data_IF_307829824683
#
_entry.id   IF_307829824683
#
_cell.length_a   1.000
_cell.length_b   1.000
_cell.length_c   1.000
_cell.angle_alpha   90.00
_cell.angle_beta   90.00
_cell.angle_gamma   90.00
#
_symmetry.space_group_name_H-M   'P 1'
#
loop_
_entity.id
_entity.type
_entity.pdbx_description
1 polymer ?
#
# COMPACT_ATOMS: atom_id res chain seq x y z
N UNK A 1 68.06 26.96 5.31
CA UNK A 1 68.97 26.67 3.94
C UNK A 1 67.85 27.21 3.29
N UNK A 2 68.05 28.44 2.60
CA UNK A 2 68.02 28.51 1.06
C UNK A 2 66.71 27.82 0.15
N UNK A 3 66.40 28.19 -0.46
CA UNK A 3 66.20 28.43 -2.19
C UNK A 3 65.98 27.38 -2.67
N UNK A 4 65.10 27.76 -4.15
CA UNK A 4 64.33 28.37 -4.94
C UNK A 4 63.56 28.02 -5.71
N UNK A 5 62.62 28.53 -6.40
CA UNK A 5 61.91 29.99 -6.67
C UNK A 5 60.50 29.84 -7.66
N UNK A 6 59.68 31.20 -8.09
CA UNK A 6 58.83 31.06 -8.99
C UNK A 6 59.14 30.93 -10.67
N UNK A 7 58.50 30.93 -11.77
CA UNK A 7 57.58 31.86 -11.86
C UNK A 7 56.23 31.56 -12.22
N UNK A 8 55.03 32.22 -12.14
CA UNK A 8 54.63 33.40 -12.58
C UNK A 8 54.24 34.08 -13.89
N UNK A 9 53.56 34.55 -14.46
CA UNK A 9 52.86 35.75 -15.28
C UNK A 9 51.20 35.80 -15.46
N UNK A 10 51.02 36.78 -15.60
CA UNK A 10 49.31 37.83 -15.56
C UNK A 10 49.52 38.52 -16.22
N UNK A 11 47.79 38.47 -17.19
CA UNK A 11 47.25 39.17 -17.70
C UNK A 11 48.04 39.24 -19.38
N UNK A 12 47.30 39.89 -20.97
CA UNK A 12 46.24 41.56 -20.75
C UNK A 12 45.75 40.83 -21.42
N UNK A 13 44.19 41.19 -21.88
CA UNK A 13 43.49 42.21 -22.51
C UNK A 13 42.88 42.17 -23.90
N UNK A 14 41.95 42.76 -24.13
CA UNK A 14 41.77 43.27 -25.73
C UNK A 14 41.50 43.08 -27.17
N UNK A 15 39.79 42.70 -27.49
CA UNK A 15 38.76 43.41 -28.58
C UNK A 15 39.11 43.05 -30.12
N UNK A 16 38.04 43.02 -30.30
CA UNK A 16 37.18 43.61 -31.65
C UNK A 16 37.71 42.97 -32.78
N UNK A 17 36.27 43.07 -34.14
CA UNK A 17 36.23 43.58 -35.11
C UNK A 17 36.79 42.35 -36.22
N UNK A 18 35.97 41.67 -36.97
CA UNK A 18 34.56 42.23 -37.88
C UNK A 18 34.27 41.67 -39.55
N UNK A 19 32.61 41.87 -39.98
CA UNK A 19 32.11 42.15 -41.52
C UNK A 19 32.70 40.69 -42.45
N UNK A 20 32.35 40.62 -43.11
CA UNK A 20 31.48 41.00 -44.02
C UNK A 20 30.77 40.04 -44.60
N UNK A 21 29.13 39.74 -45.06
CA UNK A 21 28.17 40.04 -46.13
C UNK A 21 28.57 38.99 -47.62
N UNK A 22 27.62 38.88 -47.87
CA UNK A 22 26.79 38.93 -49.44
C UNK A 22 25.26 38.66 -49.29
N UNK A 23 24.10 39.30 -49.15
CA UNK A 23 23.41 39.59 -50.47
C UNK A 23 22.60 38.42 -50.90
N UNK A 24 21.13 38.47 -51.31
CA UNK A 24 20.47 39.43 -51.69
C UNK A 24 18.63 39.01 -51.05
N UNK A 25 17.68 39.16 -51.14
CA UNK A 25 16.57 40.38 -51.66
C UNK A 25 15.75 41.03 -50.57
N UNK A 26 14.75 41.40 -50.67
CA UNK A 26 13.94 41.51 -50.08
C UNK A 26 12.01 41.98 -51.30
N UNK A 27 11.08 40.93 -50.56
CA UNK A 27 9.85 41.43 -51.22
C UNK A 27 8.52 41.49 -50.21
N UNK A 28 8.10 42.45 -50.14
CA UNK A 28 6.92 42.31 -49.25
C UNK A 28 5.46 42.02 -50.09
N UNK A 29 5.01 40.84 -49.35
CA UNK A 29 3.77 40.42 -49.84
C UNK A 29 2.55 40.33 -48.82
N UNK A 30 1.41 41.38 -48.53
CA UNK A 30 0.68 40.69 -47.73
C UNK A 30 0.04 39.74 -47.65
N UNK A 31 -0.13 38.55 -47.01
CA UNK A 31 -1.25 37.73 -46.57
C UNK A 31 -2.59 37.31 -45.91
N UNK A 32 -3.48 37.66 -46.48
CA UNK A 32 -4.63 38.17 -45.45
C UNK A 32 -4.83 37.09 -44.37
N UNK A 33 -5.23 37.69 -43.37
CA UNK A 33 -5.73 35.90 -42.42
C UNK A 33 -6.64 35.65 -42.75
N UNK A 34 -6.93 34.67 -43.60
CA UNK A 34 -8.02 33.62 -44.08
C UNK A 34 -8.49 32.94 -42.37
N UNK A 35 -9.39 33.49 -41.72
CA UNK A 35 -10.05 32.70 -40.92
C UNK A 35 -10.59 31.75 -41.15
N UNK A 36 -9.99 29.92 -41.60
CA UNK A 36 -10.30 28.81 -41.62
C UNK A 36 -11.10 28.66 -39.97
N UNK A 37 -12.33 28.69 -40.69
CA UNK A 37 -13.48 27.83 -39.19
C UNK A 37 -13.22 26.67 -39.65
N UNK A 38 -12.54 25.98 -38.97
CA UNK A 38 -12.36 24.69 -38.24
C UNK A 38 -14.03 24.32 -37.98
N UNK A 39 -14.93 23.25 -38.65
CA UNK A 39 -15.92 22.64 -38.06
C UNK A 39 -15.63 21.70 -36.83
N UNK A 40 -16.85 22.68 -35.42
CA UNK A 40 -16.41 21.44 -34.59
C UNK A 40 -16.58 20.10 -35.10
N UNK A 41 -15.30 19.20 -35.15
CA UNK A 41 -15.70 17.55 -34.72
C UNK A 41 -16.39 17.74 -33.28
N UNK A 42 -17.58 17.04 -32.86
CA UNK A 42 -18.12 16.39 -32.18
C UNK A 42 -16.98 15.83 -31.15
N UNK A 43 -16.57 16.53 -29.94
CA UNK A 43 -15.76 15.57 -29.16
C UNK A 43 -16.42 14.74 -28.65
N UNK A 44 -16.12 13.26 -28.80
CA UNK A 44 -16.90 12.51 -28.28
C UNK A 44 -16.54 12.52 -26.73
N UNK A 45 -18.06 12.75 -26.27
CA UNK A 45 -17.87 13.29 -24.59
C UNK A 45 -17.84 12.17 -23.84
N UNK A 46 -16.42 12.46 -23.60
CA UNK A 46 -15.75 11.88 -21.82
C UNK A 46 -16.72 12.49 -20.88
N UNK A 47 -17.70 11.28 -20.91
CA UNK A 47 -18.31 11.44 -19.60
C UNK A 47 -17.81 11.28 -18.72
N UNK A 48 -17.61 12.23 -18.23
CA UNK A 48 -16.83 12.50 -16.35
C UNK A 48 -17.59 11.75 -15.36
N UNK A 49 -17.55 10.64 -15.14
CA UNK A 49 -18.42 10.40 -13.74
C UNK A 49 -18.21 10.85 -13.05
N UNK A 50 -19.37 11.81 -12.47
CA UNK A 50 -19.30 12.94 -11.81
C UNK A 50 -18.91 12.69 -9.92
N UNK A 51 -18.17 13.01 -9.29
CA UNK A 51 -17.64 12.44 -8.42
C UNK A 51 -18.95 11.47 -7.05
N UNK A 52 -20.20 12.92 -7.35
CA UNK A 52 -21.55 12.39 -6.58
C UNK A 52 -22.32 11.20 -7.19
N UNK A 53 -22.11 11.00 -7.96
CA UNK A 53 -22.78 9.88 -9.04
C UNK A 53 -22.25 8.51 -8.29
N UNK A 54 -20.92 8.64 -7.66
CA UNK A 54 -20.11 7.43 -7.37
C UNK A 54 -20.19 7.11 -5.78
N UNK A 55 -19.83 8.43 -5.50
CA UNK A 55 -20.58 9.05 -3.90
C UNK A 55 -22.08 8.53 -3.56
N UNK A 56 -22.73 8.33 -4.32
CA UNK A 56 -24.35 8.03 -4.18
C UNK A 56 -24.42 6.15 -4.52
N UNK A 57 -23.38 5.57 -4.59
CA UNK A 57 -23.36 4.52 -4.62
C UNK A 57 -23.03 3.16 -3.53
N UNK A 58 -21.60 4.12 -3.01
CA UNK A 58 -21.06 3.13 -1.58
C UNK A 58 -21.54 3.05 -0.49
N UNK A 59 -22.23 4.14 0.11
CA UNK A 59 -23.60 3.57 1.56
C UNK A 59 -24.38 4.67 1.70
N UNK A 60 -24.74 5.49 0.66
CA UNK A 60 -25.65 6.69 0.46
C UNK A 60 -27.00 6.47 0.80
N UNK A 61 -27.47 4.94 0.05
CA UNK A 61 -28.82 4.52 0.47
C UNK A 61 -29.11 3.28 1.30
N UNK A 62 -27.91 3.04 2.46
CA UNK A 62 -28.04 1.81 3.12
C UNK A 62 -28.46 2.58 4.32
N UNK A 63 -30.12 2.14 4.99
CA UNK A 63 -30.89 1.77 5.62
C UNK A 63 -30.62 1.05 6.82
N UNK A 64 -30.50 0.77 7.85
CA UNK A 64 -29.97 -0.29 8.98
C UNK A 64 -31.23 -0.41 10.05
N UNK A 65 -32.12 -1.33 10.01
CA UNK A 65 -33.22 -1.59 11.01
C UNK A 65 -32.57 -0.94 12.51
N UNK A 66 -33.41 -0.36 12.92
CA UNK A 66 -33.52 -0.10 13.73
C UNK A 66 -32.43 1.50 14.44
N UNK A 67 -31.46 1.30 13.35
CA UNK A 67 -30.57 2.02 13.63
C UNK A 67 -31.10 3.89 13.19
N UNK A 68 -30.47 4.88 13.58
CA UNK A 68 -30.69 5.89 12.88
C UNK A 68 -29.67 6.75 12.83
N UNK A 69 -29.93 7.58 11.25
CA UNK A 69 -27.97 8.45 11.07
C UNK A 69 -28.03 9.30 11.63
N UNK A 70 -26.87 9.41 12.85
CA UNK A 70 -26.93 10.82 13.58
C UNK A 70 -25.77 11.55 13.42
N UNK A 71 -25.17 11.98 11.98
CA UNK A 71 -24.33 12.84 11.05
C UNK A 71 -24.57 12.63 9.86
N UNK A 72 -24.16 13.44 8.84
CA UNK A 72 -24.03 13.94 7.49
C UNK A 72 -22.99 12.96 7.01
N UNK A 73 -23.37 11.50 6.39
CA UNK A 73 -21.76 10.97 5.98
C UNK A 73 -20.68 11.65 5.53
N UNK A 74 -19.20 11.37 5.88
CA UNK A 74 -18.16 12.19 5.83
C UNK A 74 -17.43 11.09 5.09
N UNK A 75 -17.03 12.21 3.75
CA UNK A 75 -16.34 11.20 2.63
C UNK A 75 -15.16 11.87 1.94
N UNK A 76 -13.80 11.09 1.66
CA UNK A 76 -12.47 11.61 2.14
C UNK A 76 -11.94 10.39 0.64
N UNK A 77 -11.31 10.94 0.16
CA UNK A 77 -10.61 11.08 -1.58
C UNK A 77 -9.14 10.89 -1.31
N UNK A 78 -8.31 10.18 -2.29
CA UNK A 78 -6.93 10.95 -2.02
C UNK A 78 -6.44 11.09 -1.45
N UNK A 79 -5.84 12.38 -0.55
CA UNK A 79 -4.64 12.76 0.43
C UNK A 79 -5.93 13.67 1.14
N UNK A 80 -7.49 13.54 1.53
CA UNK A 80 -8.07 13.92 2.68
C UNK A 80 -8.59 12.72 3.04
N UNK A 81 -8.41 11.67 3.47
CA UNK A 81 -7.83 10.19 4.08
C UNK A 81 -6.87 10.83 5.34
N UNK A 82 -6.01 11.81 5.59
CA UNK A 82 -5.31 12.44 6.70
C UNK A 82 -6.64 13.07 7.80
N UNK A 83 -7.12 13.50 7.07
CA UNK A 83 -8.41 14.17 7.85
C UNK A 83 -9.55 13.34 8.71
N UNK A 84 -9.52 12.06 8.33
CA UNK A 84 -10.70 11.24 8.83
C UNK A 84 -9.34 10.12 9.87
N UNK A 85 -8.32 9.82 9.04
CA UNK A 85 -7.91 9.04 10.06
C UNK A 85 -6.44 9.32 10.44
N UNK A 86 -5.65 9.65 11.34
CA UNK A 86 -4.76 10.52 12.02
C UNK A 86 -3.72 9.46 11.96
N UNK A 87 -2.41 9.79 11.34
CA UNK A 87 -1.40 8.76 11.18
C UNK A 87 -1.37 7.33 10.94
N UNK A 88 -3.12 7.22 10.03
CA UNK A 88 -3.29 5.74 9.92
C UNK A 88 -3.20 5.59 8.02
N UNK A 89 -3.40 6.87 7.68
CA UNK A 89 -3.48 6.93 6.38
C UNK A 89 -2.49 6.37 5.08
N UNK A 90 -1.59 6.32 5.39
CA UNK A 90 -0.46 5.90 5.02
C UNK A 90 0.10 4.59 4.15
N UNK A 91 -0.76 3.74 4.97
CA UNK A 91 -1.05 2.54 4.43
C UNK A 91 -1.91 2.11 3.30
N UNK A 92 -3.58 2.63 3.48
CA UNK A 92 -4.53 2.79 2.50
C UNK A 92 -3.67 3.55 1.24
N UNK A 93 -3.21 4.33 1.34
CA UNK A 93 -2.67 4.69 -0.07
C UNK A 93 -1.49 4.00 -0.57
N UNK A 94 -0.33 3.33 0.45
CA UNK A 94 0.29 2.56 -0.45
C UNK A 94 -0.61 1.41 -1.13
N UNK A 95 -1.56 0.52 -0.76
CA UNK A 95 -1.91 0.04 -1.38
C UNK A 95 -3.10 0.54 -2.51
N UNK A 96 -3.18 1.75 -2.82
CA UNK A 96 -3.68 2.51 -3.93
C UNK A 96 -5.21 2.90 -3.12
N UNK A 97 -5.61 3.17 -2.29
CA UNK A 97 -6.57 3.79 -1.60
C UNK A 97 -7.67 5.12 -2.76
N UNK A 98 -8.41 4.78 -2.82
CA UNK A 98 -9.42 5.87 -4.00
C UNK A 98 -10.34 6.95 -2.85
N UNK A 99 -10.99 6.01 -2.10
CA UNK A 99 -12.11 6.50 -1.31
C UNK A 99 -12.96 5.94 -0.08
N UNK A 100 -12.76 6.75 1.23
CA UNK A 100 -13.83 6.40 1.64
C UNK A 100 -15.56 7.27 1.93
N UNK A 101 -16.40 6.03 2.55
CA UNK A 101 -17.64 6.78 3.10
C UNK A 101 -17.43 6.36 4.60
N UNK A 102 -17.76 7.58 5.74
CA UNK A 102 -17.78 6.85 6.77
C UNK A 102 -19.10 7.33 7.20
N UNK A 103 -20.23 6.50 8.31
CA UNK A 103 -21.27 6.99 8.61
C UNK A 103 -21.55 6.84 10.41
N UNK A 104 -21.91 7.16 11.02
CA UNK A 104 -22.30 7.21 12.34
C UNK A 104 -23.84 6.95 12.38
N UNK A 105 -23.95 6.03 13.09
CA UNK A 105 -25.59 5.48 13.27
C UNK A 105 -25.27 5.56 15.43
N UNK A 106 -26.82 5.60 15.59
CA UNK A 106 -27.29 5.96 16.87
C UNK A 106 -28.58 4.70 17.05
N UNK A 107 -28.88 4.04 18.09
CA UNK A 107 -30.10 2.82 19.30
C UNK A 107 -29.42 3.03 20.42
N UNK A 108 -30.36 4.03 21.10
CA UNK A 108 -30.44 4.06 22.31
C UNK A 108 -29.70 4.86 23.26
N UNK A 109 -28.33 3.88 23.68
CA UNK A 109 -27.13 4.29 24.41
C UNK A 109 -25.60 4.07 23.48
N UNK A 110 -26.09 3.33 22.36
CA UNK A 110 -25.04 2.46 21.41
C UNK A 110 -24.88 3.39 20.08
N UNK A 111 -23.64 3.57 19.30
CA UNK A 111 -23.53 4.11 18.31
C UNK A 111 -22.55 3.01 17.73
N UNK A 112 -22.91 3.00 16.21
CA UNK A 112 -22.33 2.14 15.08
C UNK A 112 -21.47 3.09 14.43
N UNK A 113 -20.14 3.26 14.21
CA UNK A 113 -19.22 4.13 13.10
C UNK A 113 -18.86 2.99 12.19
N UNK A 114 -19.58 3.70 11.31
CA UNK A 114 -19.33 1.99 9.87
C UNK A 114 -18.23 3.20 8.62
N UNK A 115 -17.19 2.70 8.19
CA UNK A 115 -16.28 2.80 7.17
C UNK A 115 -16.12 1.62 5.73
N UNK A 116 -16.33 2.45 4.98
CA UNK A 116 -16.42 1.51 3.40
C UNK A 116 -15.39 1.98 3.05
N UNK A 117 -14.12 1.36 2.52
CA UNK A 117 -12.70 1.91 2.06
C UNK A 117 -12.92 0.87 0.69
N UNK A 118 -13.19 2.12 -0.31
CA UNK A 118 -12.94 1.78 -1.75
C UNK A 118 -11.22 1.77 -2.10
N UNK A 119 -10.85 0.47 -3.16
CA UNK A 119 -8.94 0.15 -2.96
C UNK A 119 -8.75 0.11 -4.34
N UNK A 120 -7.71 0.40 -4.98
CA UNK A 120 -7.26 0.66 -6.29
C UNK A 120 -8.15 -1.03 -6.68
N UNK A 121 -7.78 -2.22 -6.24
CA UNK A 121 -8.17 -3.19 -6.93
C UNK A 121 -8.65 -4.10 -5.48
N UNK A 122 -8.75 -5.51 -6.40
CA UNK A 122 -9.38 -6.89 -5.20
C UNK A 122 -8.30 -6.87 -4.27
N UNK A 123 -6.65 -7.49 -4.44
CA UNK A 123 -5.96 -7.56 -3.99
C UNK A 123 -5.49 -6.35 -2.91
N UNK A 124 -5.77 -5.47 -3.03
CA UNK A 124 -5.91 -4.18 -2.34
C UNK A 124 -6.40 -4.09 -1.58
N UNK A 125 -7.97 -4.31 -1.31
CA UNK A 125 -8.76 -4.59 -0.74
C UNK A 125 -8.51 -6.12 0.49
N UNK A 126 -8.37 -6.68 -0.14
CA UNK A 126 -7.77 -8.28 0.45
C UNK A 126 -6.53 -7.62 1.16
N UNK A 127 -5.48 -6.30 1.36
CA UNK A 127 -3.86 -6.38 1.27
C UNK A 127 -4.70 -5.77 2.89
N UNK A 128 -5.63 -4.59 2.89
CA UNK A 128 -5.64 -3.80 3.96
C UNK A 128 -6.38 -4.78 5.12
N UNK A 129 -7.44 -5.60 4.49
CA UNK A 129 -8.15 -6.58 5.16
C UNK A 129 -6.77 -7.74 6.11
N UNK A 130 -5.80 -7.87 5.63
CA UNK A 130 -5.18 -9.25 5.45
C UNK A 130 -4.00 -8.57 7.18
N UNK A 131 -4.18 -6.79 6.86
CA UNK A 131 -2.59 -6.24 7.38
C UNK A 131 -3.69 -6.08 8.88
N UNK A 132 -5.53 -5.24 8.93
CA UNK A 132 -5.59 -4.93 10.34
C UNK A 132 -6.27 -5.92 10.76
N UNK A 133 -6.22 -7.42 10.07
CA UNK A 133 -7.26 -8.58 11.05
C UNK A 133 -6.09 -9.26 11.76
N UNK A 134 -6.81 -10.42 13.12
CA UNK A 134 -5.76 -10.96 13.73
C UNK A 134 -6.68 -12.14 13.84
N UNK A 135 -5.89 -13.32 14.19
CA UNK A 135 -5.96 -14.37 14.90
C UNK A 135 -7.04 -14.72 16.06
N UNK A 136 -7.18 -13.59 16.35
CA UNK A 136 -7.79 -12.71 17.72
C UNK A 136 -9.31 -12.94 17.38
N UNK A 137 -9.68 -12.58 16.07
CA UNK A 137 -11.06 -12.35 15.65
C UNK A 137 -11.37 -13.89 15.27
N UNK A 138 -12.91 -13.90 15.40
CA UNK A 138 -13.65 -15.10 15.44
C UNK A 138 -13.94 -14.81 13.56
N UNK A 139 -14.25 -16.12 12.80
CA UNK A 139 -14.45 -16.02 11.49
C UNK A 139 -15.91 -15.39 11.95
N UNK A 140 -16.61 -15.32 10.81
CA UNK A 140 -17.66 -14.56 10.34
C UNK A 140 -18.46 -15.19 9.07
N UNK A 141 -19.04 -15.58 8.84
CA UNK A 141 -20.07 -15.41 7.13
C UNK A 141 -20.46 -13.55 6.74
N UNK A 142 -19.42 -12.72 6.55
CA UNK A 142 -19.95 -11.67 5.94
C UNK A 142 -18.58 -11.69 4.89
N UNK A 143 -18.92 -11.20 3.66
CA UNK A 143 -18.41 -10.79 2.69
C UNK A 143 -17.83 -12.12 2.12
N UNK A 144 -16.15 -11.66 1.74
CA UNK A 144 -15.37 -12.70 1.46
C UNK A 144 -14.62 -13.17 2.18
N UNK A 145 -14.65 -12.59 3.17
CA UNK A 145 -13.59 -12.89 4.91
C UNK A 145 -14.02 -11.90 5.80
N UNK A 146 -14.19 -12.02 6.73
CA UNK A 146 -14.46 -11.32 7.74
C UNK A 146 -14.04 -11.38 9.39
N UNK A 147 -13.50 -10.90 10.23
CA UNK A 147 -13.40 -10.93 11.52
C UNK A 147 -14.26 -10.36 12.44
N UNK A 148 -15.02 -10.67 13.71
CA UNK A 148 -15.39 -10.50 14.72
C UNK A 148 -15.13 -10.27 15.61
N UNK A 149 -14.72 -8.92 16.70
CA UNK A 149 -14.42 -9.26 18.11
C UNK A 149 -15.31 -8.78 18.36
N UNK A 150 -15.56 -8.20 20.14
CA UNK A 150 -16.25 -7.79 21.21
C UNK A 150 -17.03 -6.71 20.52
N UNK A 151 -16.37 -5.64 19.73
CA UNK A 151 -16.91 -4.27 19.89
C UNK A 151 -16.23 -3.64 18.59
N UNK A 152 -16.08 -4.83 17.37
CA UNK A 152 -15.92 -4.16 16.02
C UNK A 152 -15.40 -5.41 15.16
N UNK A 153 -16.05 -5.21 13.29
CA UNK A 153 -16.37 -6.09 12.60
C UNK A 153 -15.62 -5.67 11.46
N UNK A 154 -14.35 -6.63 10.88
CA UNK A 154 -13.71 -5.73 9.68
C UNK A 154 -14.41 -7.17 8.77
N UNK A 155 -14.47 -6.81 7.48
CA UNK A 155 -14.45 -7.55 5.92
C UNK A 155 -14.16 -7.01 4.95
N UNK A 156 -13.82 -7.80 4.19
CA UNK A 156 -13.60 -7.53 2.37
C UNK A 156 -14.49 -8.25 1.53
N UNK A 157 -14.64 -7.53 0.67
CA UNK A 157 -15.27 -8.26 -0.77
C UNK A 157 -14.91 -7.12 -1.71
N UNK A 158 -14.63 -8.09 -3.20
CA UNK A 158 -14.15 -7.05 -4.23
C UNK A 158 -13.21 -6.21 -3.81
N UNK A 159 -13.00 -4.72 -4.75
CA UNK A 159 -12.39 -3.76 -4.29
C UNK A 159 -12.72 -3.09 -3.41
N UNK A 160 -13.33 -3.35 -2.01
CA UNK A 160 -13.65 -3.19 -0.68
C UNK A 160 -13.39 -3.45 0.29
N UNK A 161 -12.32 -2.89 1.45
CA UNK A 161 -12.56 -3.12 2.67
C UNK A 161 -13.43 -2.21 3.60
N UNK A 162 -14.37 -2.46 4.55
CA UNK A 162 -15.21 -2.42 5.71
C UNK A 162 -14.96 -2.26 6.97
N UNK A 163 -14.90 -1.46 8.16
CA UNK A 163 -14.49 -1.11 9.15
C UNK A 163 -15.84 -1.03 9.86
N UNK A 164 -16.36 -1.71 11.19
CA UNK A 164 -17.52 -1.50 12.05
C UNK A 164 -17.39 -1.18 13.01
N UNK A 165 -17.37 -0.35 13.41
CA UNK A 165 -16.92 0.26 15.31
C UNK A 165 -18.52 0.00 15.88
N UNK A 166 -18.66 -0.35 16.92
CA UNK A 166 -19.64 0.01 17.93
C UNK A 166 -19.25 0.00 19.88
N UNK A 167 -19.66 1.43 19.43
CA UNK A 167 -19.90 2.28 21.24
C UNK A 167 -20.80 2.12 21.95
N UNK A 168 -20.36 2.29 22.99
CA UNK A 168 -21.38 2.24 24.45
C UNK A 168 -22.42 0.81 24.56
N UNK A 169 -23.68 0.51 25.37
CA UNK A 169 -24.03 -0.48 25.72
C UNK A 169 -25.07 -0.98 24.69
N UNK A 170 -24.94 -2.42 24.00
CA UNK A 170 -25.59 -2.74 23.44
C UNK A 170 -25.25 -4.56 23.63
N UNK A 171 -26.52 -4.99 24.39
CA UNK A 171 -26.64 -6.61 24.96
C UNK A 171 -26.70 -7.62 23.40
N UNK A 172 -26.79 -6.94 22.41
CA UNK A 172 -26.40 -7.87 21.02
C UNK A 172 -25.70 -7.32 19.92
N UNK A 173 -24.20 -6.68 20.82
CA UNK A 173 -23.42 -6.22 19.93
C UNK A 173 -22.82 -6.90 18.70
N UNK A 174 -22.39 -8.28 18.73
CA UNK A 174 -22.18 -9.07 17.96
C UNK A 174 -23.03 -9.37 16.63
N UNK A 175 -24.36 -9.15 17.14
CA UNK A 175 -25.32 -9.52 16.29
C UNK A 175 -25.82 -8.10 15.22
N UNK A 176 -25.74 -7.12 16.01
CA UNK A 176 -25.90 -5.71 15.10
C UNK A 176 -24.57 -5.45 13.99
N UNK A 177 -23.28 -6.07 14.37
CA UNK A 177 -22.62 -5.62 13.64
C UNK A 177 -22.45 -6.67 12.52
N UNK A 178 -22.70 -7.92 12.39
CA UNK A 178 -22.99 -8.81 12.00
C UNK A 178 -23.82 -8.23 10.69
N UNK A 179 -25.01 -8.12 11.51
CA UNK A 179 -26.07 -7.49 10.56
C UNK A 179 -26.61 -6.55 9.95
N UNK A 180 -25.67 -5.32 10.24
CA UNK A 180 -25.08 -4.51 9.28
C UNK A 180 -23.83 -4.58 8.39
N UNK A 181 -23.16 -5.49 8.57
CA UNK A 181 -21.93 -5.68 7.52
C UNK A 181 -22.83 -6.59 6.54
N UNK A 182 -23.54 -7.56 6.77
CA UNK A 182 -24.20 -8.17 6.03
C UNK A 182 -25.38 -7.38 4.58
N UNK A 183 -25.91 -6.34 5.39
CA UNK A 183 -26.56 -5.30 4.48
C UNK A 183 -25.92 -4.80 4.22
N UNK A 184 -24.71 -4.21 4.28
CA UNK A 184 -23.59 -4.05 3.38
C UNK A 184 -22.83 -4.70 2.08
N UNK A 185 -22.40 -5.92 2.72
CA UNK A 185 -22.04 -6.96 1.83
C UNK A 185 -22.71 -7.34 0.70
N UNK A 186 -23.81 -7.02 1.21
CA UNK A 186 -25.10 -7.58 0.17
C UNK A 186 -25.32 -7.00 -1.23
N UNK A 187 -24.79 -5.11 -0.97
CA UNK A 187 -25.04 -4.51 -2.00
C UNK A 187 -23.35 -4.62 -2.99
N UNK A 188 -22.57 -5.07 -2.61
CA UNK A 188 -21.31 -5.18 -3.02
C UNK A 188 -21.05 -6.45 -4.13
N UNK A 189 -21.77 -5.55 -5.64
CA UNK A 189 -21.85 -6.57 -6.82
C UNK A 189 -20.04 -7.42 -7.36
N UNK A 190 -19.21 -7.06 -6.57
CA UNK A 190 -17.58 -7.17 -7.19
C UNK A 190 -17.18 -8.38 -6.14
N UNK A 191 -16.61 -9.62 -6.66
CA UNK A 191 -15.55 -10.40 -5.86
C UNK A 191 -14.81 -10.74 -6.81
N UNK A 192 -13.30 -11.18 -6.17
CA UNK A 192 -12.04 -11.58 -6.49
C UNK A 192 -11.41 -12.51 -5.67
N UNK A 193 -10.55 -13.09 -6.12
CA UNK A 193 -9.27 -13.87 -5.86
C UNK A 193 -8.83 -13.21 -4.94
N UNK A 194 -7.98 -14.15 -3.67
CA UNK A 194 -7.02 -13.63 -2.88
C UNK A 194 -5.60 -13.83 -3.81
N UNK A 195 -4.38 -12.44 -3.39
CA UNK A 195 -3.50 -12.43 -4.14
C UNK A 195 -2.73 -13.52 -4.46
N UNK A 196 -2.08 -14.55 -5.07
CA UNK A 196 -1.83 -15.73 -5.83
C UNK A 196 -0.51 -16.01 -4.99
N UNK A 197 0.42 -14.59 -4.56
CA UNK A 197 1.49 -14.98 -3.61
C UNK A 197 1.32 -15.60 -2.04
N UNK A 198 -0.03 -15.63 -2.20
CA UNK A 198 -0.45 -15.72 -0.65
C UNK A 198 -0.48 -17.66 -0.05
N UNK A 199 -0.89 -18.04 -1.79
CA UNK A 199 -0.60 -19.17 -1.78
C UNK A 199 0.83 -20.24 -1.87
N UNK A 200 1.80 -19.50 -1.75
CA UNK A 200 3.09 -20.32 -1.32
C UNK A 200 3.24 -20.11 0.12
N UNK A 201 2.54 -19.25 0.91
CA UNK A 201 3.07 -19.97 2.38
C UNK A 201 2.58 -21.19 2.71
N UNK A 202 3.80 -21.89 3.44
CA UNK A 202 3.31 -23.20 4.06
C UNK A 202 2.26 -23.31 4.99
N UNK A 203 0.83 -24.15 4.49
CA UNK A 203 -0.03 -24.09 5.03
C UNK A 203 -0.44 -24.53 6.42
N UNK A 204 0.83 -25.62 7.04
CA UNK A 204 1.47 -26.18 7.88
C UNK A 204 2.00 -25.42 8.92
N UNK A 205 1.15 -25.10 10.39
CA UNK A 205 1.22 -24.10 11.06
C UNK A 205 1.22 -22.46 11.09
N UNK A 206 0.42 -22.16 9.94
CA UNK A 206 0.02 -20.87 9.35
C UNK A 206 -0.96 -20.55 10.64
N UNK A 207 -0.30 -19.22 11.73
CA UNK A 207 -1.37 -18.86 12.55
C UNK A 207 -2.23 -17.95 11.85
N UNK A 208 -1.04 -16.90 10.95
CA UNK A 208 -1.77 -15.28 10.57
C UNK A 208 -1.14 -15.27 9.21
N UNK A 209 -1.41 -14.88 8.48
CA UNK A 209 -1.57 -14.44 6.67
C UNK A 209 -1.34 -13.15 6.39
N UNK A 210 -0.57 -12.09 6.03
CA UNK A 210 -0.26 -10.56 5.38
C UNK A 210 -0.08 -10.83 4.55
N UNK A 211 -0.73 -10.43 3.36
CA UNK A 211 -0.04 -9.65 2.06
C UNK A 211 0.03 -8.29 2.30
N UNK A 212 1.22 -7.75 1.54
CA UNK A 212 2.42 -7.01 1.65
C UNK A 212 2.40 -6.36 -0.07
N UNK A 213 2.10 -4.95 0.17
CA UNK A 213 2.51 -4.29 -1.02
C UNK A 213 3.29 -2.76 -0.67
N UNK A 214 4.68 -3.08 -1.05
CA UNK A 214 5.34 -2.01 -0.61
C UNK A 214 6.21 -1.75 0.49
N UNK A 215 6.61 -0.95 1.08
CA UNK A 215 7.67 -0.46 2.57
C UNK A 215 7.07 -0.45 4.00
N UNK A 216 5.97 0.43 3.84
CA UNK A 216 4.94 0.68 5.00
C UNK A 216 4.37 -0.67 5.52
N UNK A 217 3.68 -1.37 4.66
CA UNK A 217 3.31 -2.86 5.10
C UNK A 217 4.17 -3.56 5.56
N UNK A 218 5.62 -3.83 5.15
CA UNK A 218 6.63 -4.80 5.22
C UNK A 218 6.74 -4.38 6.34
N UNK A 219 7.26 -2.81 6.81
CA UNK A 219 7.51 -2.45 8.31
C UNK A 219 6.99 -2.47 9.22
N UNK A 220 5.47 -2.38 9.01
CA UNK A 220 4.56 -2.64 9.82
C UNK A 220 4.68 -4.19 10.11
N UNK A 221 4.89 -5.21 9.55
CA UNK A 221 5.17 -6.86 9.99
C UNK A 221 6.62 -6.84 10.42
N UNK A 222 7.35 -6.46 9.86
CA UNK A 222 8.93 -6.76 10.41
C UNK A 222 9.99 -5.08 9.72
N UNK A 223 10.73 -4.69 10.07
CA UNK A 223 11.75 -3.82 10.19
C UNK A 223 12.95 -4.43 9.70
N UNK A 224 13.30 -4.74 8.45
CA UNK A 224 14.55 -4.96 8.00
C UNK A 224 15.22 -3.32 7.99
N UNK A 225 16.23 -3.50 8.74
CA UNK A 225 17.52 -2.27 8.68
C UNK A 225 17.37 -1.00 7.72
N UNK A 226 17.99 -2.10 6.45
CA UNK A 226 18.38 -1.38 5.49
C UNK A 226 17.09 -0.85 4.25
N UNK A 227 16.04 0.14 5.08
CA UNK A 227 15.30 0.73 3.93
C UNK A 227 14.99 -0.17 3.09
N UNK A 228 14.16 0.18 1.88
CA UNK A 228 13.76 -0.64 0.97
C UNK A 228 14.56 -1.93 0.29
N UNK A 229 15.22 -2.44 1.21
CA UNK A 229 16.24 -3.35 0.40
C UNK A 229 15.82 -4.02 -0.68
N UNK A 230 14.58 -4.78 -0.34
CA UNK A 230 14.13 -5.59 -0.79
C UNK A 230 12.99 -4.96 -2.28
N UNK A 231 13.09 -4.20 -2.45
CA UNK A 231 12.17 -3.55 -3.41
C UNK A 231 11.14 -4.04 -4.06
N UNK A 232 10.22 -4.70 -3.52
CA UNK A 232 9.56 -5.35 -3.96
C UNK A 232 8.54 -5.12 -3.92
N UNK A 233 7.40 -4.83 -4.93
CA UNK A 233 6.48 -4.66 -4.74
C UNK A 233 4.98 -5.81 -4.64
N UNK A 234 5.28 -6.63 -4.34
CA UNK A 234 3.97 -7.55 -3.87
C UNK A 234 4.70 -8.41 -2.91
N UNK A 235 4.64 -9.05 -1.99
CA UNK A 235 5.28 -9.95 -1.05
C UNK A 235 3.84 -10.80 -0.39
N UNK A 236 4.43 -11.49 0.40
CA UNK A 236 3.42 -12.37 1.49
C UNK A 236 4.33 -12.47 2.80
N UNK A 237 3.77 -12.66 3.94
CA UNK A 237 4.26 -13.37 5.31
C UNK A 237 3.44 -13.91 5.74
N UNK A 238 4.06 -15.36 6.37
CA UNK A 238 3.25 -15.99 6.67
C UNK A 238 3.70 -16.12 8.45
N UNK A 239 2.60 -15.81 9.51
CA UNK A 239 3.10 -15.98 10.81
C UNK A 239 3.23 -17.51 11.46
N UNK A 240 4.08 -17.99 12.25
CA UNK A 240 3.71 -19.34 12.59
C UNK A 240 4.54 -19.24 14.48
N UNK A 241 4.84 -20.46 14.99
CA UNK A 241 5.42 -20.14 16.17
C UNK A 241 6.40 -20.10 16.79
N UNK A 242 7.24 -20.46 15.75
CA UNK A 242 8.87 -20.35 15.73
C UNK A 242 9.11 -19.32 14.95
N UNK A 243 8.76 -18.62 14.06
CA UNK A 243 9.30 -17.90 12.90
C UNK A 243 7.92 -17.55 12.11
N UNK A 244 8.79 -16.39 11.68
CA UNK A 244 7.97 -15.40 10.04
C UNK A 244 8.75 -16.08 8.77
N UNK A 245 8.11 -16.34 7.70
CA UNK A 245 8.28 -16.64 6.84
C UNK A 245 7.36 -15.63 5.34
N UNK A 246 8.60 -15.15 5.17
CA UNK A 246 8.33 -13.26 3.68
C UNK A 246 8.45 -14.77 2.58
N UNK A 247 7.69 -13.88 1.28
CA UNK A 247 7.99 -14.40 -0.22
C UNK A 247 7.56 -13.80 -0.59
N UNK A 248 8.72 -12.69 -1.48
CA UNK A 248 8.91 -11.58 -2.32
C UNK A 248 8.99 -11.97 -3.78
N UNK A 249 8.31 -11.41 -4.56
CA UNK A 249 8.17 -11.61 -6.11
C UNK A 249 8.75 -11.15 -7.05
N UNK A 250 9.43 -11.63 -7.84
CA UNK A 250 10.14 -10.58 -8.59
C UNK A 250 9.53 -11.10 -10.14
N UNK A 251 9.76 -10.27 -11.14
CA UNK A 251 9.61 -10.49 -12.30
C UNK A 251 9.80 -11.63 -13.11
N UNK A 252 11.41 -11.44 -12.37
CA UNK A 252 12.05 -13.17 -13.70
C UNK A 252 13.28 -13.24 -12.27
N UNK A 253 14.03 -14.12 -12.64
CA UNK A 253 14.98 -14.98 -11.80
C UNK A 253 16.14 -14.32 -11.62
N UNK A 254 16.34 -13.27 -12.49
CA UNK A 254 17.65 -12.22 -12.45
C UNK A 254 17.80 -11.45 -11.78
N UNK A 255 16.13 -10.62 -11.85
CA UNK A 255 15.36 -10.28 -10.48
C UNK A 255 15.53 -10.63 -9.22
N UNK A 256 15.59 -11.62 -8.83
CA UNK A 256 15.44 -11.83 -7.66
C UNK A 256 16.94 -12.00 -6.80
N UNK A 257 17.61 -12.89 -8.46
CA UNK A 257 19.17 -13.30 -7.87
C UNK A 257 20.03 -11.93 -7.77
N UNK A 258 19.49 -10.63 -8.17
CA UNK A 258 20.33 -9.40 -8.23
C UNK A 258 20.07 -8.88 -6.84
N UNK A 259 18.49 -9.15 -6.13
CA UNK A 259 17.98 -8.35 -5.61
C UNK A 259 18.68 -9.31 -3.85
N UNK A 260 18.75 -10.35 -3.90
CA UNK A 260 19.21 -11.09 -2.93
C UNK A 260 20.58 -10.94 -2.72
N UNK A 261 21.64 -10.26 -3.40
CA UNK A 261 23.12 -10.06 -3.74
C UNK A 261 22.78 -8.57 -2.99
N UNK A 262 21.93 -7.99 -3.57
CA UNK A 262 21.40 -6.71 -3.14
C UNK A 262 21.19 -6.55 -1.73
N UNK A 263 20.24 -7.22 -0.93
CA UNK A 263 20.21 -7.45 0.53
C UNK A 263 21.18 -8.28 1.36
N UNK A 264 21.96 -9.03 0.93
CA UNK A 264 22.83 -9.39 1.73
C UNK A 264 23.98 -8.28 2.19
N UNK A 265 24.29 -7.33 0.66
CA UNK A 265 25.26 -6.26 0.41
C UNK A 265 25.17 -5.36 1.98
N UNK A 266 23.22 -5.05 1.88
CA UNK A 266 22.73 -3.71 2.49
C UNK A 266 23.11 -4.32 3.85
N UNK A 267 22.97 -5.45 4.07
CA UNK A 267 22.57 -5.97 5.58
C UNK A 267 24.06 -6.60 6.21
N UNK A 268 25.33 -6.73 4.98
CA UNK A 268 26.43 -6.52 5.44
C UNK A 268 27.09 -4.81 5.72
N UNK A 269 26.51 -3.85 5.69
CA UNK A 269 26.80 -2.74 5.80
C UNK A 269 26.16 -1.92 6.95
N UNK A 270 24.90 -2.77 7.53
CA UNK A 270 24.62 -1.97 8.39
C UNK A 270 24.76 -3.22 9.72
N UNK A 271 25.02 -2.13 10.90
CA UNK A 271 25.48 -2.63 12.02
C UNK A 271 24.29 -3.00 13.22
N UNK A 272 23.25 -3.33 12.58
CA UNK A 272 22.44 -4.09 13.29
C UNK A 272 22.12 -5.95 13.18
N UNK A 273 22.93 -6.27 11.71
CA UNK A 273 23.04 -7.48 11.53
C UNK A 273 24.62 -7.71 11.52
N UNK A 274 25.11 -9.32 11.93
CA UNK A 274 26.22 -10.15 12.22
C UNK A 274 25.92 -11.25 12.52
N UNK A 275 27.02 -12.41 11.87
CA UNK A 275 27.50 -13.47 11.62
C UNK A 275 26.55 -14.05 10.48
N UNK A 276 27.09 -13.37 9.54
CA UNK A 276 27.17 -13.90 8.13
C UNK A 276 27.46 -14.73 7.75
N UNK A 277 27.18 -16.21 7.15
CA UNK A 277 27.23 -17.32 6.07
C UNK A 277 26.51 -17.33 5.15
N UNK A 278 27.32 -18.27 3.90
CA UNK A 278 27.04 -18.38 2.68
C UNK A 278 25.78 -19.86 3.38
N UNK A 279 24.86 -20.07 1.99
CA UNK A 279 23.90 -21.39 2.24
C UNK A 279 24.09 -21.44 0.57
N UNK A 280 23.48 -22.75 0.02
CA UNK A 280 23.44 -23.38 -1.08
C UNK A 280 22.40 -22.36 -2.15
N UNK A 281 21.45 -21.87 -1.33
CA UNK A 281 20.41 -21.12 -2.12
C UNK A 281 20.49 -19.46 -1.38
N UNK A 282 21.38 -19.03 -0.92
CA UNK A 282 21.87 -17.68 -0.37
C UNK A 282 22.92 -17.47 1.15
N UNK A 283 21.92 -17.03 1.91
CA UNK A 283 23.21 -17.13 3.38
C UNK A 283 21.94 -16.86 4.40
N UNK A 284 22.51 -16.77 5.39
CA UNK A 284 21.96 -16.48 6.89
C UNK A 284 22.84 -15.15 7.43
N UNK A 285 21.97 -14.90 8.40
CA UNK A 285 22.26 -13.87 9.58
C UNK A 285 21.74 -13.67 10.62
N UNK A 286 22.41 -12.83 11.65
CA UNK A 286 21.27 -12.76 12.59
C UNK A 286 21.22 -11.17 12.55
N UNK A 287 19.78 -10.53 13.08
CA UNK A 287 19.19 -9.30 13.59
C UNK A 287 19.74 -8.56 14.98
N UNK A 288 19.46 -7.48 15.06
CA UNK A 288 19.93 -6.88 16.05
C UNK A 288 19.77 -7.44 17.44
N UNK A 289 18.56 -7.82 17.67
CA UNK A 289 17.80 -8.83 18.81
C UNK A 289 18.45 -10.36 18.88
N UNK A 290 19.27 -10.56 17.85
CA UNK A 290 19.78 -12.12 17.73
C UNK A 290 19.14 -12.87 16.84
N UNK A 291 17.78 -12.44 16.61
CA UNK A 291 16.62 -13.73 15.56
C UNK A 291 17.41 -14.22 14.53
N UNK A 292 17.84 -15.45 13.97
CA UNK A 292 18.33 -15.50 12.64
C UNK A 292 17.55 -15.74 11.74
N UNK A 293 18.12 -14.60 10.55
CA UNK A 293 17.44 -14.56 9.66
C UNK A 293 18.47 -15.49 8.64
N UNK A 294 17.29 -16.41 7.87
CA UNK A 294 18.01 -17.27 6.40
C UNK A 294 17.42 -16.96 5.13
N UNK A 295 18.10 -16.28 4.24
CA UNK A 295 17.42 -15.74 3.11
C UNK A 295 18.13 -16.53 1.82
N UNK A 296 17.03 -16.70 1.34
CA UNK A 296 17.30 -17.75 -0.29
C UNK A 296 16.09 -17.70 -0.98
N UNK A 297 17.01 -18.04 -2.53
CA UNK A 297 16.24 -17.69 -4.00
C UNK A 297 15.53 -19.05 -4.65
N UNK A 298 14.08 -19.00 -4.44
CA UNK A 298 13.66 -20.04 -5.27
C UNK A 298 13.13 -19.37 -6.43
N UNK A 299 13.58 -19.71 -8.04
CA UNK A 299 13.35 -19.28 -8.96
C UNK A 299 13.48 -17.42 -9.25
N UNK A 300 11.92 -16.95 -9.57
CA UNK A 300 12.01 -15.50 -9.58
C UNK A 300 11.37 -15.05 -8.13
N UNK A 301 12.15 -15.44 -6.98
CA UNK A 301 11.03 -15.59 -5.46
C UNK A 301 12.22 -16.02 -4.73
N UNK A 302 12.17 -14.81 -3.29
CA UNK A 302 12.96 -14.83 -2.26
C UNK A 302 12.34 -15.50 -1.36
N UNK A 303 12.43 -16.31 -0.89
CA UNK A 303 12.02 -16.72 0.58
C UNK A 303 12.75 -16.46 1.67
N UNK A 304 12.59 -15.58 2.65
CA UNK A 304 13.43 -14.99 3.96
C UNK A 304 12.64 -15.55 5.37
N UNK A 305 13.05 -16.41 5.94
CA UNK A 305 12.89 -16.78 7.58
C UNK A 305 13.15 -16.35 8.46
N UNK A 306 12.58 -15.30 9.43
CA UNK A 306 12.91 -14.91 10.77
C UNK A 306 12.50 -15.85 11.80
N UNK A 307 13.72 -16.34 12.14
CA UNK A 307 13.09 -17.33 13.65
C UNK A 307 12.90 -16.10 14.67
N UNK A 308 11.99 -16.65 15.01
CA UNK A 308 10.95 -15.83 16.49
C UNK A 308 11.64 -16.34 17.67
N UNK A 309 12.61 -15.47 18.46
CA UNK A 309 13.01 -16.01 20.16
C UNK A 309 10.91 -16.96 21.20
N UNK A 310 11.08 -17.70 21.35
CA UNK A 310 10.20 -18.16 21.60
C UNK A 310 9.47 -17.18 22.40
N UNK A 311 8.07 -17.03 22.55
CA UNK A 311 7.67 -15.57 23.31
C UNK A 311 7.43 -16.88 24.87
N UNK A 312 7.96 -16.15 25.67
CA UNK A 312 7.66 -16.73 26.96
C UNK A 312 5.95 -16.82 27.41
N UNK A 313 5.06 -18.00 26.96
CA UNK A 313 3.83 -17.64 27.15
C UNK A 313 3.51 -17.68 28.51
N UNK A 314 3.37 -16.32 29.20
CA UNK A 314 3.45 -15.75 30.31
C UNK A 314 3.41 -13.88 30.49
N UNK A 315 2.07 -13.63 30.26
CA UNK A 315 1.63 -12.14 30.78
C UNK A 315 0.23 -12.27 30.38
#
# INVERSE_FOLDING_TARGET
MTVRVCPRITRTDARQRGRSHVGRLAAWVLIAVATLSLADAPAAADAKLEPRAVAELMMSAIELPGWTLAEPPRVAAGQDLFELIDGGAEIYQEYGFKRVESRRYERGAASLQIELYQMADVSAAYGIYSMMQSPRGTPVDVGQEARLFRDYLMFWQGDFYASLTLTGEDANAAQALTEAARTIAARITTVGERPAIMRWLPEAGLQDGKYLRGPIALSNVYVFGAGDAFGAIEAACGVYADRREFIFSYPRDEAASARLAGVREAMMNDGAYRGFAQTPEGFECRDADGRRIVAGRDGSRLLVRVQETAIEAGR
#
